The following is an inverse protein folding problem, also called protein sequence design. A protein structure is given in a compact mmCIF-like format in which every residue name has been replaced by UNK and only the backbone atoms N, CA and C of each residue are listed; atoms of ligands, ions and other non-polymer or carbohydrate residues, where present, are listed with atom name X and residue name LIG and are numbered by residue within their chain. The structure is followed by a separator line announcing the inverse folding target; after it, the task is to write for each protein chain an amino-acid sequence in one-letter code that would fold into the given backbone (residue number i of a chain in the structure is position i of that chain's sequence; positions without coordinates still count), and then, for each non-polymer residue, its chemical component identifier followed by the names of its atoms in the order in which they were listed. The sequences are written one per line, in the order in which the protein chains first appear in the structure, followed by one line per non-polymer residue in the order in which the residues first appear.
data_IF_190346917750
#
_entry.id   IF_190346917750
#
_cell.length_a   1.000
_cell.length_b   1.000
_cell.length_c   1.000
_cell.angle_alpha   90.00
_cell.angle_beta   90.00
_cell.angle_gamma   90.00
#
_symmetry.space_group_name_H-M   'P 1'
#
loop_
_entity.id
_entity.type
_entity.pdbx_description
1 polymer ?
#
# COMPACT_ATOMS: atom_id res chain seq x y z
N UNK A 1 -5.45 26.66 -4.33
CA UNK A 1 -4.91 25.59 -3.86
C UNK A 1 -4.57 24.53 -4.65
N UNK A 2 -3.23 24.27 -5.00
CA UNK A 2 -2.42 22.96 -6.05
C UNK A 2 -3.17 21.89 -5.08
N UNK A 3 -3.61 21.49 -6.29
CA UNK A 3 -4.08 19.90 -6.57
C UNK A 3 -2.78 19.44 -6.03
N UNK A 4 -2.90 18.53 -4.75
CA UNK A 4 -1.82 17.73 -4.40
C UNK A 4 -2.08 15.88 -5.05
N UNK A 5 -1.51 15.46 -5.94
CA UNK A 5 -1.72 14.66 -6.63
C UNK A 5 -1.28 13.76 -5.28
N UNK A 6 -2.47 13.00 -5.44
CA UNK A 6 -2.67 11.44 -4.07
C UNK A 6 -1.77 10.60 -4.82
N UNK A 7 -0.98 10.74 -3.70
CA UNK A 7 0.28 9.70 -3.77
C UNK A 7 -0.38 8.45 -3.47
N UNK A 8 -0.03 7.44 -4.50
CA UNK A 8 -0.54 6.34 -4.77
C UNK A 8 0.28 5.07 -3.50
N UNK A 9 1.46 5.73 -2.93
CA UNK A 9 2.24 5.02 -2.09
C UNK A 9 1.89 5.22 -0.90
N UNK A 10 1.26 6.46 -0.43
CA UNK A 10 0.57 7.03 0.66
C UNK A 10 -0.94 6.29 1.33
N UNK A 11 -1.92 6.07 0.13
CA UNK A 11 -3.21 4.86 -0.14
C UNK A 11 -2.41 3.54 0.10
N UNK A 12 -1.68 3.00 -0.14
CA UNK A 12 -1.18 1.71 -0.42
C UNK A 12 -0.25 1.24 1.71
N UNK A 13 0.03 2.53 2.40
CA UNK A 13 0.22 2.60 3.67
C UNK A 13 -0.80 2.26 4.36
N UNK A 14 -1.86 3.19 4.09
CA UNK A 14 -3.42 3.09 5.04
C UNK A 14 -3.52 2.05 4.93
N UNK A 15 -3.33 1.19 3.97
CA UNK A 15 -4.48 0.56 3.74
C UNK A 15 -3.72 -1.01 4.38
N UNK A 16 -2.74 -1.30 4.26
CA UNK A 16 -1.55 -2.03 4.82
C UNK A 16 -1.40 -1.90 5.93
N UNK A 17 -1.29 -0.13 7.09
CA UNK A 17 -1.66 -0.38 8.33
C UNK A 17 -3.11 -0.82 9.08
N UNK A 18 -4.04 -1.04 8.14
CA UNK A 18 -5.42 -1.42 8.83
C UNK A 18 -5.25 -3.12 9.04
N UNK A 19 -4.03 -3.60 8.14
CA UNK A 19 -4.28 -5.05 7.90
C UNK A 19 -3.80 -5.51 9.57
N UNK A 20 -4.84 -6.62 10.25
CA UNK A 20 -4.92 -7.29 11.45
C UNK A 20 -3.72 -7.91 12.03
N UNK A 21 -2.66 -7.66 12.98
CA UNK A 21 -1.63 -8.81 13.14
C UNK A 21 -2.34 -10.16 13.21
N UNK A 22 -1.39 -10.78 12.81
CA UNK A 22 -1.10 -12.21 12.26
C UNK A 22 -2.12 -12.46 10.77
N UNK A 23 -2.36 -11.63 10.24
CA UNK A 23 -3.54 -11.42 8.86
C UNK A 23 -2.60 -11.27 7.78
N UNK A 24 -2.74 -11.77 6.44
CA UNK A 24 -1.84 -11.20 5.38
C UNK A 24 -2.57 -11.16 4.25
N UNK A 25 -2.33 -9.85 3.61
CA UNK A 25 -2.97 -9.72 2.43
C UNK A 25 -1.94 -9.71 1.41
N UNK A 26 -2.52 -10.07 0.04
CA UNK A 26 -1.86 -9.99 -1.36
C UNK A 26 -1.96 -8.68 -1.98
N UNK A 27 -0.55 -8.29 -2.46
CA UNK A 27 -0.41 -6.94 -3.47
C UNK A 27 -1.86 -7.13 -4.08
N UNK A 28 -2.07 -7.96 -5.10
CA UNK A 28 -3.18 -8.10 -5.93
C UNK A 28 -4.54 -7.48 -5.10
N UNK A 29 -4.70 -8.06 -3.98
CA UNK A 29 -6.15 -7.67 -3.12
C UNK A 29 -6.07 -6.38 -2.70
N UNK A 30 -5.05 -6.01 -2.68
CA UNK A 30 -4.42 -4.07 -2.06
C UNK A 30 -4.71 -3.48 -3.30
N UNK A 31 -4.26 -3.37 -4.38
CA UNK A 31 -4.19 -2.85 -5.42
C UNK A 31 -6.05 -2.80 -6.06
N UNK A 32 -6.65 -4.69 -5.78
CA UNK A 32 -8.08 -4.46 -6.45
C UNK A 32 -9.01 -3.59 -5.70
N UNK A 33 -8.66 -3.35 -3.87
CA UNK A 33 -9.16 -2.91 -3.09
C UNK A 33 -9.22 -0.83 -2.93
N UNK A 34 -8.05 -0.46 -3.97
CA UNK A 34 -7.60 0.32 -4.37
C UNK A 34 -8.33 0.96 -5.88
N UNK A 35 -8.53 -0.21 -6.38
CA UNK A 35 -9.09 0.55 -8.07
C UNK A 35 -8.51 0.52 -8.45
N UNK A 36 -7.27 -0.12 -8.46
CA UNK A 36 -6.20 -0.29 -9.78
C UNK A 36 -6.32 -1.46 -10.34
N UNK A 37 -6.87 -1.28 -11.64
CA UNK A 37 -6.59 -2.72 -12.05
C UNK A 37 -5.13 -2.89 -12.74
N UNK A 38 -4.32 -3.69 -12.11
CA UNK A 38 -3.16 -4.38 -12.56
C UNK A 38 -2.33 -3.79 -11.53
N UNK A 39 -2.49 -2.88 -10.34
CA UNK A 39 -1.72 -2.38 -9.92
C UNK A 39 -0.74 -3.22 -8.74
N UNK A 40 -1.03 -4.46 -8.96
CA UNK A 40 0.17 -5.16 -7.88
C UNK A 40 1.39 -4.77 -8.16
N UNK A 41 2.42 -4.65 -8.53
CA UNK A 41 3.61 -4.15 -9.11
C UNK A 41 3.60 -2.99 -8.07
N UNK A 42 2.66 -2.22 -8.60
CA UNK A 42 3.21 -1.05 -8.09
C UNK A 42 2.44 -0.93 -6.35
N UNK A 43 2.17 -1.51 -5.62
CA UNK A 43 2.19 -2.08 -4.44
C UNK A 43 3.14 -3.00 -3.68
N UNK A 44 4.31 -3.80 -4.55
CA UNK A 44 5.27 -4.22 -4.13
C UNK A 44 6.28 -2.95 -4.15
N UNK A 45 6.32 -1.81 -5.41
CA UNK A 45 7.22 -0.94 -5.28
C UNK A 45 7.30 -0.26 -4.35
N UNK A 46 6.17 0.21 -4.06
CA UNK A 46 5.06 0.68 -2.58
C UNK A 46 5.91 0.09 -1.37
N UNK A 47 5.60 -1.11 -0.84
CA UNK A 47 5.97 -1.75 -0.03
C UNK A 47 7.60 -2.20 0.02
N UNK A 48 8.30 -2.43 -0.99
CA UNK A 48 9.87 -2.29 -1.24
C UNK A 48 10.36 -0.69 -0.79
N UNK A 49 10.06 0.11 -0.72
CA UNK A 49 9.98 1.39 -0.88
C UNK A 49 9.91 2.01 0.97
N UNK A 50 8.70 0.93 1.56
CA UNK A 50 8.98 0.64 3.19
C UNK A 50 9.44 0.36 4.07
N UNK A 51 10.72 -0.22 3.86
CA UNK A 51 11.40 -0.47 5.26
C UNK A 51 12.36 0.79 5.76
N UNK A 52 12.28 1.81 5.04
CA UNK A 52 12.31 2.90 6.33
C UNK A 52 11.10 3.31 7.08
N UNK A 53 9.98 3.04 7.25
CA UNK A 53 8.93 3.48 8.01
C UNK A 53 8.66 1.97 8.61
N UNK A 54 8.78 2.28 10.07
CA UNK A 54 8.81 1.18 10.98
C UNK A 54 6.92 1.18 11.39
N UNK A 55 6.26 2.07 10.93
CA UNK A 55 5.18 1.64 11.20
C UNK A 55 4.29 0.62 9.84
N UNK A 56 4.40 0.62 9.09
CA UNK A 56 3.94 0.06 8.02
C UNK A 56 4.50 -1.36 7.96
N UNK A 57 3.56 -2.74 8.47
CA UNK A 57 3.92 -4.22 8.18
C UNK A 57 4.23 -4.67 6.84
N UNK A 58 5.68 -4.67 6.77
CA UNK A 58 5.95 -5.05 5.89
C UNK A 58 6.90 -6.12 5.69
N UNK A 59 6.41 -7.39 6.85
CA UNK A 59 6.56 -8.72 7.23
C UNK A 59 6.96 -9.77 6.11
#
# INVERSE_FOLDING_TARGET
MSKEKVNYFDLVYQVVREIPSGRVCSYGAIAHYLGLKSGARMVGYAMNAAHTLPDVPAH
#
